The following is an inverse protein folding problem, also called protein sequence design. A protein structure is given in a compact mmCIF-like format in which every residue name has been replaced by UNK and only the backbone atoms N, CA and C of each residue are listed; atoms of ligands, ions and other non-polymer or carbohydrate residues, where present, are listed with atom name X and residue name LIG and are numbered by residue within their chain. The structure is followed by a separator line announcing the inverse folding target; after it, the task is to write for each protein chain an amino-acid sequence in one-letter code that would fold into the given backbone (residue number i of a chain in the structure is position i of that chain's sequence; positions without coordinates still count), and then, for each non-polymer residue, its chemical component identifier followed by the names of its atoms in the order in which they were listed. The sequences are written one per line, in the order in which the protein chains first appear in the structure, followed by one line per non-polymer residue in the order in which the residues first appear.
data_IF_875855507044
#
_entry.id   IF_875855507044
#
_cell.length_a   1.000
_cell.length_b   1.000
_cell.length_c   1.000
_cell.angle_alpha   90.00
_cell.angle_beta   90.00
_cell.angle_gamma   90.00
#
_symmetry.space_group_name_H-M   'P 1'
#
loop_
_entity.id
_entity.type
_entity.pdbx_description
1 polymer ?
#
# COMPACT_ATOMS: atom_id res chain seq x y z
N UNK A 1 16.65 -11.44 13.28
CA UNK A 1 16.86 -12.22 14.43
C UNK A 1 17.28 -11.87 15.77
N UNK A 2 18.02 -10.15 15.90
CA UNK A 2 18.15 -9.36 16.82
C UNK A 2 16.63 -8.73 17.77
N UNK A 3 15.47 -8.22 16.86
CA UNK A 3 14.44 -8.21 17.80
C UNK A 3 13.62 -9.42 18.46
N UNK A 4 13.64 -11.02 17.30
CA UNK A 4 13.28 -11.85 18.30
C UNK A 4 14.18 -12.57 19.59
N UNK A 5 15.38 -12.17 19.85
CA UNK A 5 16.30 -12.38 20.79
C UNK A 5 15.64 -11.39 22.03
N UNK A 6 15.51 -9.69 21.66
CA UNK A 6 15.32 -8.86 22.53
C UNK A 6 13.77 -8.95 23.15
N UNK A 7 13.11 -10.34 22.22
CA UNK A 7 11.62 -10.73 22.58
C UNK A 7 10.65 -9.83 22.47
N UNK A 8 10.95 -9.15 20.97
CA UNK A 8 9.97 -8.81 19.96
C UNK A 8 9.26 -9.36 19.41
N UNK A 9 7.63 -9.33 19.64
CA UNK A 9 6.52 -10.44 19.08
C UNK A 9 6.28 -9.80 17.66
N UNK A 10 6.54 -8.77 17.29
CA UNK A 10 6.19 -8.25 16.10
C UNK A 10 7.35 -7.22 15.56
N UNK A 11 7.27 -7.56 13.88
CA UNK A 11 7.66 -6.81 12.90
C UNK A 11 7.66 -5.45 11.98
N UNK A 12 7.94 -4.00 11.88
CA UNK A 12 7.38 -3.46 11.23
C UNK A 12 8.35 -3.09 9.92
N UNK A 13 7.97 -3.00 8.89
CA UNK A 13 8.90 -2.00 7.70
C UNK A 13 7.53 -1.13 6.99
N UNK A 14 8.31 -0.29 6.21
CA UNK A 14 7.78 0.70 5.25
C UNK A 14 8.33 0.59 4.18
N UNK A 15 6.92 0.22 3.09
CA UNK A 15 7.22 0.79 1.52
C UNK A 15 6.17 1.72 1.15
N UNK A 16 7.03 2.39 0.47
CA UNK A 16 6.68 3.79 -0.85
C UNK A 16 6.64 3.55 -2.19
N UNK A 17 5.51 2.93 -2.00
CA UNK A 17 4.78 2.83 -2.85
C UNK A 17 4.52 3.53 -4.62
N UNK A 18 5.23 3.28 -5.67
CA UNK A 18 5.13 4.34 -6.64
C UNK A 18 6.60 5.13 -6.51
N UNK A 19 7.55 5.00 -5.81
CA UNK A 19 8.68 5.71 -5.69
C UNK A 19 9.95 4.78 -6.69
N UNK A 20 10.97 5.67 -7.01
CA UNK A 20 12.09 4.12 -7.23
C UNK A 20 12.76 3.13 -6.87
N UNK A 21 12.33 3.12 -5.40
CA UNK A 21 12.77 2.51 -4.40
C UNK A 21 11.54 1.08 -4.28
N UNK A 22 10.17 1.20 -5.17
CA UNK A 22 9.59 1.02 -4.38
C UNK A 22 9.77 -0.85 -4.85
N UNK A 23 10.40 -0.92 -6.36
CA UNK A 23 10.43 -2.85 -6.58
C UNK A 23 11.49 -3.58 -5.74
N UNK A 24 12.63 -2.69 -4.84
CA UNK A 24 13.73 -3.12 -4.49
C UNK A 24 12.86 -3.43 -2.57
N UNK A 25 12.36 -2.42 -2.33
CA UNK A 25 12.18 -2.67 -1.14
C UNK A 25 11.04 -3.89 -0.96
N UNK A 26 9.82 -3.63 -2.35
CA UNK A 26 8.66 -5.04 -2.12
C UNK A 26 9.69 -6.49 -1.87
N UNK A 27 10.84 -6.81 -2.57
CA UNK A 27 11.39 -7.87 -2.68
C UNK A 27 12.27 -8.26 -1.20
N UNK A 28 12.95 -7.05 -0.86
CA UNK A 28 13.77 -7.05 0.57
C UNK A 28 12.71 -7.41 2.20
N UNK A 29 11.40 -6.52 2.08
CA UNK A 29 10.87 -6.64 3.00
C UNK A 29 9.80 -8.24 2.38
N UNK A 30 9.25 -8.60 1.67
CA UNK A 30 8.86 -9.91 1.60
C UNK A 30 9.86 -10.97 2.15
N UNK A 31 11.00 -11.32 1.88
CA UNK A 31 12.17 -11.94 2.25
C UNK A 31 12.30 -12.19 3.46
N UNK A 32 11.86 -10.44 4.37
CA UNK A 32 12.21 -10.19 5.97
C UNK A 32 11.39 -10.51 6.49
N UNK A 33 9.81 -10.16 5.88
CA UNK A 33 9.24 -10.45 6.59
C UNK A 33 8.39 -12.60 6.19
N UNK A 34 9.02 -13.53 5.23
CA UNK A 34 8.82 -14.61 5.41
C UNK A 34 9.76 -15.05 6.54
N UNK A 35 10.84 -14.53 6.44
CA UNK A 35 11.56 -14.81 7.93
C UNK A 35 11.09 -14.55 9.14
N UNK A 36 10.35 -13.28 9.52
CA UNK A 36 9.90 -13.22 10.74
C UNK A 36 8.90 -14.18 11.15
N UNK A 37 8.08 -14.85 9.90
CA UNK A 37 6.91 -15.19 10.21
C UNK A 37 7.87 -17.16 10.51
N UNK A 38 8.98 -17.44 10.05
CA UNK A 38 9.73 -18.62 10.37
C UNK A 38 10.18 -18.22 11.99
N UNK A 39 9.94 -17.05 12.41
CA UNK A 39 10.48 -17.27 14.08
C UNK A 39 9.16 -16.81 14.67
N UNK A 40 7.72 -17.14 14.08
CA UNK A 40 6.89 -16.80 14.94
C UNK A 40 6.21 -15.29 15.16
N UNK A 41 7.03 -14.35 14.66
CA UNK A 41 6.94 -12.73 14.54
C UNK A 41 5.52 -12.43 13.36
N UNK A 42 4.76 -12.04 14.07
CA UNK A 42 3.76 -10.96 13.46
C UNK A 42 4.60 -9.99 12.31
N UNK A 43 3.84 -9.50 11.38
CA UNK A 43 4.28 -8.41 10.57
C UNK A 43 3.80 -7.03 10.33
N UNK A 44 4.27 -6.28 9.87
CA UNK A 44 3.32 -5.04 10.57
C UNK A 44 3.77 -3.97 9.36
N UNK A 45 3.11 -3.66 7.91
CA UNK A 45 3.50 -2.91 6.90
C UNK A 45 3.19 -1.41 7.13
N UNK A 46 3.78 -0.51 6.93
CA UNK A 46 3.49 0.78 6.39
C UNK A 46 3.30 1.09 4.93
N UNK A 47 1.94 1.17 4.58
CA UNK A 47 1.69 1.55 2.68
C UNK A 47 1.49 2.55 2.74
N UNK A 48 2.55 3.24 2.06
CA UNK A 48 2.29 4.67 1.81
C UNK A 48 2.60 5.40 0.41
N UNK A 49 1.83 6.03 -0.12
CA UNK A 49 2.52 6.25 -1.76
C UNK A 49 3.48 7.13 -1.76
N UNK A 50 4.10 7.24 -2.38
CA UNK A 50 5.44 8.31 -2.77
C UNK A 50 5.66 8.13 -4.25
N UNK A 51 5.54 8.89 -4.59
CA UNK A 51 5.79 9.56 -6.24
C UNK A 51 5.10 11.16 -6.53
N UNK A 52 5.67 11.91 -7.32
CA UNK A 52 6.06 13.05 -7.42
C UNK A 52 4.77 13.63 -8.64
N UNK A 53 4.81 11.88 -9.20
CA UNK A 53 3.38 12.71 -10.52
C UNK A 53 2.21 12.28 -9.55
N UNK A 54 1.69 11.53 -8.18
CA UNK A 54 0.69 11.40 -7.89
C UNK A 54 0.05 13.26 -7.49
N UNK A 55 1.02 14.11 -7.82
CA UNK A 55 0.66 15.51 -7.38
C UNK A 55 0.09 16.11 -8.71
N UNK A 56 -0.80 16.46 -8.85
CA UNK A 56 -1.74 17.12 -9.71
C UNK A 56 -2.35 18.43 -9.92
N UNK A 57 -1.13 19.72 -9.93
CA UNK A 57 -1.68 20.75 -9.72
C UNK A 57 -1.80 21.23 -8.20
N UNK A 58 -2.80 21.77 -7.91
CA UNK A 58 -2.91 21.65 -6.44
C UNK A 58 -3.66 20.75 -5.44
N UNK A 59 -3.75 19.54 -6.47
CA UNK A 59 -4.76 18.49 -6.22
C UNK A 59 -3.18 17.06 -5.49
N UNK A 60 -3.28 16.65 -4.60
CA UNK A 60 -2.25 15.50 -4.08
C UNK A 60 -3.22 13.96 -3.71
N UNK A 61 -2.73 13.26 -4.75
CA UNK A 61 -3.60 11.84 -4.88
C UNK A 61 -3.04 10.73 -4.14
N UNK A 62 -1.51 10.94 -3.04
CA UNK A 62 -1.46 10.10 -2.30
C UNK A 62 -2.21 9.65 -1.14
N UNK A 63 -3.28 9.85 -1.45
CA UNK A 63 -4.51 8.87 -0.17
C UNK A 63 -5.39 8.73 -1.19
N UNK A 64 -5.66 8.85 -2.60
CA UNK A 64 -6.54 8.19 -3.24
C UNK A 64 -6.72 6.98 -3.02
N UNK A 65 -8.51 6.36 -2.49
CA UNK A 65 -8.78 5.29 -2.23
C UNK A 65 -8.73 4.20 -3.24
N UNK A 66 -8.36 4.26 -4.31
CA UNK A 66 -7.90 3.53 -5.44
C UNK A 66 -6.53 3.26 -5.72
N UNK A 67 -5.71 3.84 -5.41
CA UNK A 67 -4.25 3.73 -5.70
C UNK A 67 -3.66 3.43 -4.49
N UNK A 68 -4.41 3.87 -2.56
CA UNK A 68 -4.20 3.49 -1.95
C UNK A 68 -4.47 1.76 -1.50
N UNK A 69 -5.72 1.28 -2.37
CA UNK A 69 -6.34 0.18 -2.40
C UNK A 69 -5.53 -1.19 -3.02
N UNK A 70 -4.54 -0.55 -4.03
CA UNK A 70 -3.24 -1.11 -5.04
C UNK A 70 -2.46 -1.28 -4.13
N UNK A 71 -1.97 -0.92 -3.31
CA UNK A 71 -1.16 -0.38 -2.30
C UNK A 71 -1.17 -0.98 -0.84
N UNK A 72 -2.01 -1.05 -0.55
CA UNK A 72 -2.61 -2.70 0.38
C UNK A 72 -2.78 -4.09 0.06
N UNK A 73 -3.14 -4.19 -1.15
CA UNK A 73 -3.37 -5.18 -2.39
C UNK A 73 -1.92 -5.87 -2.27
N UNK A 74 -0.43 -5.30 -2.33
CA UNK A 74 0.66 -5.57 -2.33
C UNK A 74 0.90 -6.18 -1.04
N UNK A 75 0.56 -4.97 -0.27
CA UNK A 75 1.43 -5.71 1.26
C UNK A 75 0.37 -6.93 1.63
N UNK A 76 -0.93 -7.21 1.44
CA UNK A 76 -1.04 -8.83 1.48
C UNK A 76 -0.41 -9.64 1.10
N UNK A 77 -0.15 -9.19 -0.42
CA UNK A 77 0.77 -10.77 -1.06
C UNK A 77 1.85 -10.79 -0.51
N UNK A 78 2.73 -9.68 0.16
CA UNK A 78 4.04 -9.67 0.70
C UNK A 78 3.80 -10.58 1.97
N UNK A 79 2.63 -10.97 2.54
CA UNK A 79 2.49 -11.72 3.94
C UNK A 79 2.48 -10.76 4.72
N UNK A 80 2.02 -9.17 4.88
CA UNK A 80 1.76 -8.29 6.20
C UNK A 80 0.62 -8.74 6.65
N UNK A 81 0.24 -8.95 7.97
CA UNK A 81 -0.39 -9.54 9.03
C UNK A 81 -1.29 -8.53 9.11
N UNK A 82 -0.74 -7.18 9.38
CA UNK A 82 -1.16 -5.86 9.45
C UNK A 82 -0.82 -4.75 8.72
N UNK A 83 -1.66 -4.27 8.00
CA UNK A 83 -1.36 -3.16 7.24
C UNK A 83 -1.69 -1.75 7.60
N UNK A 84 -0.72 -0.55 7.44
CA UNK A 84 -1.25 0.64 7.81
C UNK A 84 -1.52 1.49 6.64
N UNK A 85 -2.25 2.49 6.81
CA UNK A 85 -2.19 3.21 5.54
C UNK A 85 -2.65 4.95 6.02
N UNK A 86 -2.46 5.84 5.23
CA UNK A 86 -3.53 6.96 5.20
C UNK A 86 -4.69 6.87 5.18
N UNK A 87 -5.73 7.76 5.83
CA UNK A 87 -7.01 7.66 5.51
C UNK A 87 -7.77 7.85 4.25
N UNK A 88 -7.73 6.77 3.09
CA UNK A 88 -8.42 7.18 1.94
C UNK A 88 -9.35 8.43 1.79
N UNK A 89 -9.33 8.98 0.85
CA UNK A 89 -9.90 9.71 -0.08
C UNK A 89 -10.68 9.84 -1.77
N UNK A 90 -11.42 9.65 -1.50
CA UNK A 90 -12.37 9.00 -2.69
C UNK A 90 -12.23 10.42 -4.01
N UNK A 91 -11.28 10.85 -4.10
CA UNK A 91 -10.68 11.69 -5.48
C UNK A 91 -10.56 11.51 -6.80
N UNK A 92 -10.90 9.94 -7.18
CA UNK A 92 -10.41 9.82 -8.51
C UNK A 92 -8.81 9.39 -9.17
N UNK A 93 -8.21 8.89 -8.34
CA UNK A 93 -6.40 8.75 -8.61
C UNK A 93 -5.93 7.94 -9.39
N UNK A 94 -6.79 7.00 -9.96
CA UNK A 94 -6.52 6.40 -11.20
C UNK A 94 -6.69 7.17 -12.58
N UNK A 95 -7.73 7.72 -12.06
CA UNK A 95 -8.23 8.66 -13.40
C UNK A 95 -7.32 9.69 -14.00
N UNK A 96 -6.90 10.45 -12.62
CA UNK A 96 -6.18 12.03 -12.58
C UNK A 96 -4.62 11.43 -12.80
N UNK A 97 -4.54 10.59 -12.85
CA UNK A 97 -2.90 9.97 -12.69
C UNK A 97 -2.63 9.77 -13.95
N UNK A 98 -3.35 8.39 -14.91
CA UNK A 98 -2.90 8.13 -15.95
C UNK A 98 -2.62 6.84 -16.27
N UNK A 99 -1.96 6.67 -15.10
CA UNK A 99 -1.07 5.34 -15.63
C UNK A 99 -1.80 4.00 -16.35
N UNK A 100 -0.78 3.81 -16.97
CA UNK A 100 -0.94 2.15 -18.15
C UNK A 100 -2.40 2.67 -18.20
N UNK A 101 -3.09 1.09 -18.69
CA UNK A 101 -4.15 1.01 -19.54
C UNK A 101 -4.63 0.50 -18.47
N UNK A 102 -5.94 1.02 -18.00
CA UNK A 102 -6.36 0.88 -16.49
C UNK A 102 -7.85 0.67 -17.39
N UNK A 103 -8.88 -0.46 -17.26
CA UNK A 103 -9.99 -0.81 -17.37
C UNK A 103 -10.62 0.02 -17.46
N UNK A 104 -11.80 0.60 -17.95
CA UNK A 104 -12.70 1.54 -17.91
C UNK A 104 -13.59 1.58 -16.88
N UNK A 105 -14.14 0.05 -16.16
CA UNK A 105 -14.82 0.15 -15.42
C UNK A 105 -13.80 0.22 -13.49
N UNK A 106 -12.85 0.39 -13.79
CA UNK A 106 -12.14 1.40 -12.64
C UNK A 106 -11.82 2.48 -12.76
N UNK A 107 -12.46 3.10 -13.42
CA UNK A 107 -12.90 4.64 -13.54
C UNK A 107 -14.29 4.68 -12.63
N UNK A 108 -15.05 3.73 -13.10
CA UNK A 108 -16.39 4.09 -13.15
C UNK A 108 -17.20 3.51 -11.67
N UNK A 109 -16.75 2.62 -11.83
CA UNK A 109 -17.11 1.77 -10.39
C UNK A 109 -16.37 1.87 -9.28
N UNK A 110 -15.37 2.67 -8.91
CA UNK A 110 -14.28 2.61 -8.03
C UNK A 110 -14.24 4.03 -7.43
N UNK A 111 -14.84 4.89 -8.56
CA UNK A 111 -14.73 6.63 -8.80
C UNK A 111 -16.43 7.10 -7.84
N UNK A 112 -17.15 5.65 -8.45
CA UNK A 112 -18.54 6.17 -7.16
C UNK A 112 -18.77 5.34 -6.53
N UNK A 113 -17.29 4.92 -5.33
CA UNK A 113 -17.89 4.32 -4.07
C UNK A 113 -17.73 5.53 -3.46
N UNK A 114 -19.01 6.01 -2.77
CA UNK A 114 -19.38 7.05 -1.53
C UNK A 114 -18.76 6.74 -0.42
N UNK A 115 -18.96 5.29 0.10
CA UNK A 115 -17.85 4.68 1.10
C UNK A 115 -16.54 4.13 1.38
N UNK A 116 -15.91 5.18 2.01
CA UNK A 116 -14.36 4.78 1.72
C UNK A 116 -14.10 3.59 3.01
N UNK A 117 -14.73 2.94 3.64
CA UNK A 117 -14.20 1.70 4.19
C UNK A 117 -14.47 0.78 2.84
N UNK A 118 -15.39 0.95 2.32
CA UNK A 118 -15.74 -0.15 1.20
C UNK A 118 -14.66 0.02 0.01
N UNK A 119 -14.21 1.03 -0.22
CA UNK A 119 -13.04 1.09 -1.33
C UNK A 119 -12.15 0.36 -0.84
N UNK A 120 -11.96 0.65 0.50
CA UNK A 120 -9.88 -0.34 1.29
C UNK A 120 -10.02 -2.17 1.20
N UNK A 121 -11.56 -2.41 1.54
CA UNK A 121 -11.79 -3.62 1.68
C UNK A 121 -11.65 -4.38 0.28
N UNK A 122 -11.70 -4.15 -0.58
CA UNK A 122 -12.14 -4.73 -2.17
C UNK A 122 -10.33 -4.74 -2.29
#
# INVERSE_FOLDING_TARGET
KEAWNMGAVAVGATIYFGSDQSRRQLVEIAEAFEYAHELGMATILWCYLRNSDFKKGAVDYHSAADLTGQANRLGVTIKANIVKQKLPTNNGGFKAIGFGKIDERMYTELSSETRLISAVIR
#
